data_IF_185427363169
#
_entry.id   IF_185427363169
#
_cell.length_a   1.000
_cell.length_b   1.000
_cell.length_c   1.000
_cell.angle_alpha   90.00
_cell.angle_beta   90.00
_cell.angle_gamma   90.00
#
_symmetry.space_group_name_H-M   'P 1'
#
loop_
_entity.id
_entity.type
_entity.pdbx_description
1 polymer ?
#
# COMPACT_ATOMS: atom_id res chain seq x y z
N UNK A 1 -7.79 -3.27 -23.47
CA UNK A 1 -8.57 -4.31 -22.61
C UNK A 1 -9.71 -3.76 -21.99
N UNK A 2 -10.24 -4.07 -22.14
CA UNK A 2 -11.99 -3.88 -20.90
C UNK A 2 -11.50 -4.82 -19.69
N UNK A 3 -11.73 -4.02 -18.71
CA UNK A 3 -11.22 -4.25 -17.15
C UNK A 3 -12.69 -4.20 -16.14
N UNK A 4 -13.22 -5.23 -15.43
CA UNK A 4 -14.00 -5.44 -14.61
C UNK A 4 -13.46 -5.20 -13.15
N UNK A 5 -14.66 -4.17 -12.43
CA UNK A 5 -14.34 -4.22 -10.97
C UNK A 5 -15.67 -4.70 -9.86
N UNK A 6 -14.75 -5.29 -8.77
CA UNK A 6 -15.38 -5.41 -7.45
C UNK A 6 -15.05 -4.55 -6.42
N UNK A 7 -15.92 -3.67 -5.92
CA UNK A 7 -15.18 -2.49 -5.58
C UNK A 7 -15.94 -1.96 -4.54
N UNK A 8 -15.25 -2.27 -3.02
CA UNK A 8 -16.38 -1.56 -1.71
C UNK A 8 -14.98 -0.81 -0.91
N UNK A 9 -15.51 -0.05 0.06
CA UNK A 9 -14.67 0.68 0.99
C UNK A 9 -13.93 1.62 0.17
N UNK A 10 -13.12 2.69 1.44
CA UNK A 10 -12.38 3.54 0.63
C UNK A 10 -11.41 3.29 0.47
N UNK A 11 -10.74 1.86 -0.17
CA UNK A 11 -9.81 0.83 -0.79
C UNK A 11 -10.71 1.22 -2.44
N UNK A 12 -11.93 0.75 -2.26
CA UNK A 12 -12.25 0.45 -3.64
C UNK A 12 -12.25 2.12 -4.92
N UNK A 13 -12.86 2.64 -3.63
CA UNK A 13 -12.91 4.34 -4.25
C UNK A 13 -11.94 4.21 -4.73
N UNK A 14 -11.01 4.55 -4.25
CA UNK A 14 -9.40 5.50 -4.38
C UNK A 14 -8.91 4.18 -5.53
N UNK A 15 -8.63 3.07 -5.75
CA UNK A 15 -8.60 2.25 -6.52
C UNK A 15 -9.33 3.04 -7.97
N UNK A 16 -10.46 2.85 -8.02
CA UNK A 16 -11.07 3.50 -9.13
C UNK A 16 -10.72 4.81 -9.47
N UNK A 17 -11.29 6.00 -8.43
CA UNK A 17 -10.29 6.89 -8.92
C UNK A 17 -8.89 6.87 -9.78
N UNK A 18 -7.75 6.30 -9.20
CA UNK A 18 -6.47 6.09 -9.59
C UNK A 18 -6.37 5.80 -11.47
N UNK A 19 -7.51 4.65 -10.96
CA UNK A 19 -7.43 3.89 -12.49
C UNK A 19 -8.15 4.65 -13.56
N UNK A 20 -8.80 5.45 -13.07
CA UNK A 20 -9.96 6.75 -14.01
C UNK A 20 -8.89 7.91 -14.60
N UNK A 21 -8.34 8.49 -13.18
CA UNK A 21 -7.09 9.07 -13.52
C UNK A 21 -5.65 9.15 -14.17
N UNK A 22 -5.30 7.80 -14.20
CA UNK A 22 -4.32 7.34 -14.62
C UNK A 22 -4.46 6.89 -16.19
N UNK A 23 -5.32 5.89 -16.82
CA UNK A 23 -5.82 5.22 -17.78
C UNK A 23 -6.88 5.82 -18.53
N UNK A 24 -7.94 6.61 -18.17
CA UNK A 24 -9.26 7.12 -18.55
C UNK A 24 -9.91 6.04 -18.28
N UNK A 25 -11.60 6.53 -18.50
CA UNK A 25 -12.27 5.48 -18.14
C UNK A 25 -12.57 4.62 -19.02
N UNK A 26 -12.19 4.63 -20.52
CA UNK A 26 -12.96 3.84 -21.29
C UNK A 26 -12.11 2.24 -21.58
N UNK A 27 -11.38 2.25 -20.15
CA UNK A 27 -10.59 0.68 -20.10
C UNK A 27 -11.73 0.39 -18.96
N UNK A 28 -12.53 0.52 -18.79
CA UNK A 28 -13.28 -0.11 -17.67
C UNK A 28 -14.59 -0.10 -18.44
N UNK A 29 -15.32 -1.16 -18.16
CA UNK A 29 -16.45 -1.71 -18.77
C UNK A 29 -17.35 -1.70 -17.91
N UNK A 30 -17.42 -2.22 -16.42
CA UNK A 30 -18.19 -1.99 -15.53
C UNK A 30 -17.76 -1.99 -14.00
N UNK A 31 -18.74 -1.63 -12.94
CA UNK A 31 -18.22 -1.59 -11.75
C UNK A 31 -19.18 -2.47 -10.94
N UNK A 32 -19.33 -2.70 -9.97
CA UNK A 32 -20.04 -3.58 -8.99
C UNK A 32 -19.47 -3.12 -7.43
N UNK A 33 -20.55 -2.70 -7.15
CA UNK A 33 -20.36 -1.80 -5.81
C UNK A 33 -21.53 -2.52 -4.76
N UNK A 34 -21.36 -2.39 -3.47
CA UNK A 34 -22.13 -3.20 -2.39
C UNK A 34 -21.67 -2.56 -1.33
N UNK A 35 -23.66 -2.39 -0.50
CA UNK A 35 -23.56 -1.88 1.04
C UNK A 35 -22.80 -2.86 1.69
N UNK A 36 -22.36 -2.33 3.21
CA UNK A 36 -22.53 -2.67 4.14
C UNK A 36 -22.86 -1.79 5.04
N UNK A 37 -23.81 -2.23 5.99
CA UNK A 37 -24.52 -1.58 6.95
C UNK A 37 -23.76 -1.70 8.43
N UNK A 38 -22.87 -2.87 8.28
CA UNK A 38 -21.89 -2.68 9.36
C UNK A 38 -20.87 -1.76 9.50
N UNK A 39 -20.57 -1.14 8.83
CA UNK A 39 -19.45 -0.39 8.47
C UNK A 39 -20.19 1.21 8.65
N UNK A 40 -19.57 1.99 9.66
CA UNK A 40 -19.69 3.35 9.79
C UNK A 40 -19.42 4.05 8.01
N UNK A 41 -18.86 4.13 7.44
CA UNK A 41 -19.12 4.39 5.72
C UNK A 41 -18.32 3.44 4.88
N UNK A 42 -19.23 2.59 4.08
CA UNK A 42 -18.88 1.41 2.91
C UNK A 42 -18.69 2.28 1.56
N UNK A 43 -18.46 3.68 1.29
CA UNK A 43 -18.07 4.43 0.33
C UNK A 43 -18.83 3.96 -1.45
N UNK A 44 -19.83 3.05 -0.90
CA UNK A 44 -21.09 2.27 -2.09
C UNK A 44 -21.10 3.80 -2.94
N UNK A 45 -22.06 4.82 -2.22
CA UNK A 45 -22.25 5.63 -3.04
C UNK A 45 -21.56 6.72 -3.96
N UNK A 46 -20.10 7.41 -3.37
CA UNK A 46 -19.15 7.59 -3.76
C UNK A 46 -18.75 6.89 -5.01
N UNK A 47 -18.20 5.67 -4.93
CA UNK A 47 -18.27 4.94 -5.79
C UNK A 47 -19.17 4.93 -7.14
N UNK A 48 -20.46 4.84 -7.28
CA UNK A 48 -21.43 5.16 -7.98
C UNK A 48 -21.33 6.11 -8.51
N UNK A 49 -21.35 7.50 -7.78
CA UNK A 49 -21.00 8.95 -8.44
C UNK A 49 -19.74 8.73 -9.60
N UNK A 50 -18.82 8.40 -9.03
CA UNK A 50 -17.71 8.31 -9.76
C UNK A 50 -17.96 7.69 -10.91
N UNK A 51 -18.40 6.63 -10.99
CA UNK A 51 -18.99 5.71 -12.43
C UNK A 51 -19.90 6.72 -13.00
N UNK A 52 -20.66 7.28 -12.59
CA UNK A 52 -22.05 8.08 -13.41
C UNK A 52 -21.02 9.09 -13.66
N UNK A 53 -19.87 9.92 -13.30
CA UNK A 53 -19.75 10.78 -13.53
C UNK A 53 -18.86 10.73 -14.55
N UNK A 54 -18.10 9.85 -15.33
CA UNK A 54 -17.41 9.04 -15.95
C UNK A 54 -18.28 8.53 -17.40
N UNK A 55 -19.29 7.93 -17.12
CA UNK A 55 -20.00 7.43 -17.76
C UNK A 55 -19.83 5.92 -17.77
N UNK A 56 -19.71 5.13 -16.73
CA UNK A 56 -19.12 4.12 -16.29
C UNK A 56 -19.91 3.06 -16.41
N UNK A 57 -20.35 1.71 -16.97
CA UNK A 57 -21.84 1.49 -16.11
C UNK A 57 -21.21 0.85 -14.37
N UNK A 58 -22.25 1.24 -14.13
CA UNK A 58 -22.50 0.43 -12.51
C UNK A 58 -23.27 -0.43 -11.77
N UNK A 59 -23.24 -1.31 -11.37
CA UNK A 59 -24.59 -2.19 -10.54
C UNK A 59 -24.15 -2.08 -9.79
N UNK A 60 -25.40 -2.25 -8.53
CA UNK A 60 -25.33 -3.01 -7.26
C UNK A 60 -25.21 -4.24 -7.02
N UNK A 61 -24.25 -5.01 -6.23
CA UNK A 61 -24.50 -7.13 -5.90
C UNK A 61 -26.06 -7.02 -6.21
N UNK A 62 -26.59 -6.18 -5.30
CA UNK A 62 -28.12 -7.23 -5.16
C UNK A 62 -28.92 -7.01 -6.17
N UNK A 63 -28.80 -6.46 -7.17
CA UNK A 63 -29.54 -5.80 -8.53
C UNK A 63 -29.52 -7.33 -9.27
N UNK A 64 -30.74 -8.16 -9.39
CA UNK A 64 -30.54 -9.80 -9.96
C UNK A 64 -30.86 -9.41 -11.29
N UNK A 65 -30.39 -8.44 -11.98
CA UNK A 65 -30.27 -8.04 -13.54
C UNK A 65 -28.84 -8.72 -14.56
N UNK A 66 -29.46 -9.50 -15.52
CA UNK A 66 -28.28 -10.12 -16.46
C UNK A 66 -27.70 -9.18 -17.53
N UNK A 67 -27.62 -7.92 -17.33
CA UNK A 67 -27.00 -7.14 -17.96
C UNK A 67 -25.53 -7.49 -17.01
N UNK A 68 -25.56 -7.61 -15.37
CA UNK A 68 -23.94 -7.42 -14.95
C UNK A 68 -23.25 -8.75 -15.26
N UNK A 69 -24.42 -10.24 -15.56
CA UNK A 69 -23.45 -11.29 -15.92
C UNK A 69 -22.91 -11.01 -17.68
N UNK A 70 -23.89 -10.27 -18.40
CA UNK A 70 -23.73 -9.56 -20.00
C UNK A 70 -22.30 -9.16 -20.06
N UNK A 71 -21.92 -7.79 -19.04
CA UNK A 71 -20.51 -6.41 -19.03
C UNK A 71 -19.80 -7.98 -18.45
N UNK A 72 -20.15 -8.91 -17.49
CA UNK A 72 -18.74 -9.61 -16.92
C UNK A 72 -18.31 -10.64 -17.88
N UNK A 73 -19.02 -10.68 -19.29
CA UNK A 73 -18.43 -11.67 -20.22
C UNK A 73 -17.43 -10.93 -21.21
N UNK A 74 -18.00 -9.86 -21.05
CA UNK A 74 -16.95 -8.79 -22.24
C UNK A 74 -15.32 -8.02 -21.34
N UNK A 75 -15.61 -8.28 -19.86
CA UNK A 75 -14.23 -7.72 -19.81
C UNK A 75 -12.97 -9.24 -19.76
N UNK A 76 -11.70 -9.14 -19.90
CA UNK A 76 -10.89 -9.75 -19.91
C UNK A 76 -10.14 -10.28 -18.84
N UNK A 77 -9.82 -9.29 -17.48
CA UNK A 77 -9.88 -9.00 -16.14
C UNK A 77 -10.58 -8.38 -15.19
N UNK A 78 -11.00 -9.39 -14.26
CA UNK A 78 -11.58 -8.58 -13.25
C UNK A 78 -10.75 -8.05 -12.02
N UNK A 79 -11.20 -7.20 -11.10
CA UNK A 79 -10.11 -6.99 -9.96
C UNK A 79 -11.12 -6.82 -8.62
N UNK A 80 -11.14 -7.64 -7.90
CA UNK A 80 -11.30 -7.80 -5.86
C UNK A 80 -11.14 -6.49 -5.49
N UNK A 81 -11.44 -6.00 -4.95
CA UNK A 81 -10.76 -4.42 -3.99
C UNK A 81 -11.56 -4.04 -2.87
N UNK A 82 -11.39 -5.14 -1.77
CA UNK A 82 -12.28 -4.99 -0.23
C UNK A 82 -13.49 -5.59 -0.13
N UNK A 83 -13.70 -6.61 -1.17
CA UNK A 83 -14.97 -7.22 -1.76
C UNK A 83 -14.95 -8.48 -0.74
N UNK A 84 -16.29 -8.75 -0.36
CA UNK A 84 -16.86 -9.02 1.21
C UNK A 84 -17.81 -10.79 0.37
N UNK A 85 -17.88 -11.27 -0.88
CA UNK A 85 -18.59 -12.32 -1.51
C UNK A 85 -17.45 -13.13 -2.30
N UNK A 86 -17.67 -14.34 -2.69
CA UNK A 86 -17.50 -15.32 -3.50
C UNK A 86 -17.94 -14.51 -4.77
N UNK A 87 -16.98 -14.97 -5.67
CA UNK A 87 -17.48 -13.88 -6.76
C UNK A 87 -17.35 -15.66 -7.94
N UNK A 88 -18.50 -15.80 -8.59
CA UNK A 88 -18.16 -17.04 -9.23
C UNK A 88 -18.54 -16.89 -10.73
N UNK A 89 -17.08 -17.15 -12.12
CA UNK A 89 -17.71 -17.14 -13.39
C UNK A 89 -16.74 -15.57 -13.23
N UNK A 90 -15.74 -15.32 -12.68
CA UNK A 90 -15.02 -13.83 -13.35
C UNK A 90 -13.67 -14.72 -13.97
N UNK A 91 -13.65 -14.92 -15.12
CA UNK A 91 -12.45 -15.04 -15.65
C UNK A 91 -11.08 -13.90 -15.11
N UNK A 92 -9.62 -14.82 -15.44
CA UNK A 92 -8.81 -14.15 -14.36
C UNK A 92 -8.64 -13.05 -13.35
N UNK A 93 -9.88 -13.40 -12.61
CA UNK A 93 -9.69 -12.45 -11.36
C UNK A 93 -8.62 -12.46 -10.38
N UNK A 94 -8.05 -10.91 -10.09
CA UNK A 94 -7.24 -10.41 -9.50
C UNK A 94 -7.54 -10.07 -7.88
N UNK A 95 -7.37 -10.17 -7.15
CA UNK A 95 -7.69 -9.56 -5.51
C UNK A 95 -6.43 -9.27 -5.28
N UNK A 96 -6.97 -8.19 -4.62
CA UNK A 96 -6.01 -7.22 -3.91
C UNK A 96 -6.07 -7.38 -2.37
N UNK A 97 -5.51 -8.12 -1.68
CA UNK A 97 -5.12 -9.05 -0.49
C UNK A 97 -4.23 -7.96 0.27
N UNK A 98 -4.76 -7.68 1.15
CA UNK A 98 -4.06 -6.97 2.49
C UNK A 98 -3.16 -7.17 3.27
N UNK A 99 -2.11 -8.34 2.75
CA UNK A 99 -0.82 -9.22 3.44
C UNK A 99 0.15 -9.96 2.73
N UNK A 100 0.93 -10.26 3.09
CA UNK A 100 1.88 -10.53 2.46
C UNK A 100 3.11 -11.21 3.45
N UNK A 101 3.59 -12.95 3.05
CA UNK A 101 2.20 -13.94 2.61
C UNK A 101 1.17 -14.93 3.66
N UNK A 102 1.39 -13.59 4.70
CA UNK A 102 1.25 -14.21 5.88
C UNK A 102 -0.32 -13.83 6.18
N UNK A 103 -1.37 -14.50 6.55
CA UNK A 103 -2.56 -13.71 7.72
C UNK A 103 -3.97 -13.41 6.07
N UNK A 104 -4.07 -14.84 5.70
CA UNK A 104 -5.19 -14.45 4.70
C UNK A 104 -6.55 -14.84 5.40
N UNK A 105 -7.75 -14.82 4.76
CA UNK A 105 -8.92 -14.75 5.03
C UNK A 105 -9.35 -12.98 5.14
N UNK A 106 -10.19 -12.13 5.87
CA UNK A 106 -11.30 -11.79 5.75
C UNK A 106 -10.92 -10.44 6.85
N UNK A 107 -9.76 -10.66 8.14
CA UNK A 107 -9.36 -9.75 8.72
C UNK A 107 -7.58 -9.59 8.42
N UNK A 108 -6.92 -9.52 7.60
CA UNK A 108 -5.50 -9.59 6.93
C UNK A 108 -5.08 -8.53 8.02
N UNK A 109 -5.60 -6.95 7.85
CA UNK A 109 -4.84 -5.66 8.83
C UNK A 109 -4.72 -5.75 10.07
N UNK A 110 -5.77 -5.76 10.40
CA UNK A 110 -6.30 -5.57 11.87
C UNK A 110 -5.31 -6.57 12.96
N UNK A 111 -5.70 -8.18 12.21
CA UNK A 111 -4.51 -9.22 12.77
C UNK A 111 -2.92 -9.23 12.52
N UNK A 112 -2.59 -8.54 11.65
CA UNK A 112 -1.13 -7.92 10.91
C UNK A 112 -0.97 -6.88 12.42
N UNK A 113 -2.11 -6.32 12.95
CA UNK A 113 -1.51 -5.06 13.85
C UNK A 113 -1.26 -5.33 14.81
N UNK A 114 -2.37 -6.02 15.27
CA UNK A 114 -2.09 -6.56 16.51
C UNK A 114 -1.50 -7.83 16.74
N UNK A 115 -1.02 -8.28 16.30
CA UNK A 115 0.72 -8.66 16.48
C UNK A 115 1.92 -8.19 16.03
N UNK A 116 1.46 -6.79 16.19
CA UNK A 116 2.56 -6.31 15.75
C UNK A 116 3.56 -5.75 14.93
N UNK A 117 3.40 -6.41 13.74
CA UNK A 117 4.42 -6.64 12.76
C UNK A 117 4.87 -5.26 12.48
N UNK A 118 6.13 -5.58 12.25
CA UNK A 118 6.64 -3.95 11.30
C UNK A 118 6.42 -3.89 10.24
N UNK A 119 5.56 -4.22 8.90
CA UNK A 119 5.17 -3.80 8.04
C UNK A 119 3.96 -4.18 7.62
N UNK A 120 3.12 -3.73 7.35
CA UNK A 120 1.60 -4.33 6.23
C UNK A 120 1.84 -4.20 4.97
N UNK A 121 0.89 -4.78 4.03
CA UNK A 121 0.40 -4.45 2.81
C UNK A 121 0.06 -4.82 1.64
N UNK A 122 0.06 -4.58 0.34
CA UNK A 122 -1.10 -5.12 -0.43
C UNK A 122 -0.48 -6.06 -1.07
N UNK A 123 -1.14 -7.05 -1.72
CA UNK A 123 -0.90 -8.54 -2.58
C UNK A 123 -1.81 -8.17 -3.75
N UNK A 124 -1.59 -7.77 -5.02
CA UNK A 124 -2.20 -8.67 -5.73
C UNK A 124 -1.79 -9.87 -6.44
N UNK A 125 -3.38 -10.79 -6.51
CA UNK A 125 -2.66 -12.85 -6.85
C UNK A 125 -4.41 -13.04 -7.40
N UNK A 126 -3.67 -13.99 -8.35
CA UNK A 126 -5.45 -14.72 -8.96
C UNK A 126 -5.79 -15.06 -7.90
N UNK A 127 -7.52 -15.09 -8.09
CA UNK A 127 -8.06 -16.22 -7.54
C UNK A 127 -7.96 -16.98 -7.80
N UNK A 128 -7.73 -18.05 -6.74
CA UNK A 128 -7.60 -20.07 -6.59
C UNK A 128 -8.56 -20.57 -6.45
N UNK A 129 -8.62 -21.44 -6.29
CA UNK A 129 -9.50 -22.97 -5.60
C UNK A 129 -9.30 -22.64 -4.19
N UNK A 130 -8.63 -22.16 -3.07
CA UNK A 130 -8.43 -22.05 -1.79
C UNK A 130 -8.54 -20.26 -2.20
N UNK A 131 -8.91 -19.91 -0.59
CA UNK A 131 -8.99 -18.62 -0.08
C UNK A 131 -7.31 -17.91 -0.43
N UNK A 132 -7.49 -16.47 -1.05
CA UNK A 132 -5.93 -16.10 -1.29
C UNK A 132 -5.35 -16.68 -1.67
N UNK A 133 -4.89 -17.60 -1.91
CA UNK A 133 -3.91 -18.96 -2.24
C UNK A 133 -3.39 -18.97 -3.62
N UNK A 134 -3.96 -18.14 -4.63
CA UNK A 134 -3.54 -18.72 -5.84
C UNK A 134 -2.30 -17.48 -6.30
N UNK A 135 -1.51 -17.38 -7.76
CA UNK A 135 -0.29 -16.97 -7.56
C UNK A 135 0.09 -15.79 -7.43
N UNK A 136 0.79 -15.08 -6.76
CA UNK A 136 1.10 -13.66 -6.67
C UNK A 136 1.83 -13.10 -7.84
N UNK A 137 0.93 -11.89 -8.40
CA UNK A 137 1.44 -10.81 -9.32
C UNK A 137 2.47 -10.12 -8.65
N UNK A 138 2.04 -8.92 -7.59
CA UNK A 138 2.79 -8.30 -7.10
C UNK A 138 2.52 -7.80 -5.61
N UNK A 139 3.20 -7.40 -4.75
CA UNK A 139 3.15 -6.91 -3.46
C UNK A 139 3.81 -5.72 -3.33
N UNK A 140 3.67 -4.91 -2.74
CA UNK A 140 3.74 -3.81 -1.77
C UNK A 140 3.71 -3.62 -0.17
N UNK A 141 5.26 -3.14 0.20
CA UNK A 141 4.94 -3.40 1.32
C UNK A 141 4.58 -1.81 2.40
N UNK A 142 4.75 -1.61 3.70
CA UNK A 142 4.62 -0.37 4.23
C UNK A 142 4.99 -0.73 5.52
N UNK A 143 5.85 -0.11 6.11
CA UNK A 143 6.64 0.13 7.25
C UNK A 143 5.75 0.84 8.15
N UNK A 144 5.53 0.36 9.24
CA UNK A 144 4.42 0.67 10.69
C UNK A 144 5.21 0.54 11.86
N UNK A 145 4.60 2.17 12.56
CA UNK A 145 5.34 3.21 13.16
C UNK A 145 4.02 2.96 14.54
N UNK A 146 3.96 2.27 15.55
CA UNK A 146 3.15 2.25 16.73
C UNK A 146 3.70 3.24 17.98
N UNK A 147 2.68 4.12 18.05
CA UNK A 147 0.67 3.25 17.91
C UNK A 147 0.62 4.08 16.46
N UNK A 148 -0.58 3.33 16.05
CA UNK A 148 -1.27 3.79 14.92
C UNK A 148 -2.41 3.16 15.17
N UNK A 149 -3.23 4.37 14.32
CA UNK A 149 -4.88 3.52 14.41
C UNK A 149 -4.93 2.96 12.54
N UNK A 150 -5.82 2.15 12.72
CA UNK A 150 -6.24 1.26 11.66
C UNK A 150 -6.71 2.28 10.53
N UNK A 151 -7.42 2.55 10.63
CA UNK A 151 -7.80 4.11 9.91
C UNK A 151 -7.23 4.72 8.86
N UNK A 152 -5.36 4.85 10.00
CA UNK A 152 -4.69 5.67 9.55
C UNK A 152 -3.82 4.53 8.47
N UNK A 153 -3.65 3.64 8.56
CA UNK A 153 -2.64 2.31 8.21
C UNK A 153 -3.90 2.32 6.38
N UNK A 154 -4.92 2.45 6.38
CA UNK A 154 -6.16 2.08 5.59
C UNK A 154 -5.72 3.27 4.13
N UNK A 155 -5.97 4.25 5.06
CA UNK A 155 -5.31 5.48 4.35
C UNK A 155 -4.16 5.54 3.04
N UNK A 156 -3.29 5.28 4.20
CA UNK A 156 -1.63 5.24 3.68
C UNK A 156 -1.64 3.75 2.25
N UNK A 157 -2.16 2.64 2.82
CA UNK A 157 -2.60 1.46 1.57
C UNK A 157 -3.26 2.11 0.02
N UNK A 158 -4.39 3.10 0.48
CA UNK A 158 -5.22 3.38 -0.52
C UNK A 158 -4.65 4.65 -1.17
N UNK A 159 -3.45 4.94 -0.86
CA UNK A 159 -2.77 5.89 -1.47
C UNK A 159 -2.96 7.23 -0.95
N UNK A 160 -4.11 7.40 -0.15
CA UNK A 160 -4.44 8.74 0.27
C UNK A 160 -3.06 9.06 1.05
N UNK A 161 -2.82 10.13 0.79
CA UNK A 161 -1.48 11.55 0.88
C UNK A 161 -2.18 11.81 2.47
N UNK A 162 -2.04 11.21 3.61
CA UNK A 162 -2.13 12.15 4.90
C UNK A 162 -1.31 13.14 4.93
N UNK A 163 -2.33 14.27 4.60
CA UNK A 163 -0.96 15.65 4.58
C UNK A 163 -0.54 16.16 5.72
N UNK A 164 -0.55 15.05 6.85
CA UNK A 164 0.23 15.08 8.30
C UNK A 164 1.71 14.50 8.19
N UNK A 165 2.08 13.77 6.75
CA UNK A 165 3.25 13.60 6.76
C UNK A 165 4.01 14.79 6.45
N UNK A 166 5.09 15.17 6.98
CA UNK A 166 6.27 16.19 7.01
C UNK A 166 7.29 15.57 6.17
N UNK A 167 7.81 16.48 5.37
CA UNK A 167 9.12 15.56 4.62
C UNK A 167 9.39 14.68 5.07
N UNK A 168 10.08 13.19 4.78
CA UNK A 168 10.92 12.20 4.72
C UNK A 168 12.40 12.50 5.45
N UNK A 169 12.91 12.20 6.32
CA UNK A 169 14.29 12.97 6.71
C UNK A 169 15.40 12.17 5.94
N UNK A 170 15.65 12.92 4.94
CA UNK A 170 16.51 12.57 4.05
C UNK A 170 18.15 11.73 5.04
N UNK A 171 18.45 10.43 4.42
CA UNK A 171 19.27 9.37 5.17
C UNK A 171 20.12 10.42 4.26
N UNK A 172 21.16 10.89 5.76
CA UNK A 172 22.75 11.11 5.52
C UNK A 172 23.13 9.90 5.06
N UNK A 173 23.68 9.69 4.34
CA UNK A 173 25.28 8.46 3.64
C UNK A 173 25.89 9.11 4.49
N UNK A 174 25.99 8.67 5.71
CA UNK A 174 27.37 8.50 6.33
C UNK A 174 28.82 7.96 5.53
N UNK A 175 29.75 8.84 5.04
CA UNK A 175 30.88 8.53 4.07
C UNK A 175 31.74 8.50 5.06
N UNK A 176 32.03 6.66 4.66
CA UNK A 176 33.04 6.14 5.31
C UNK A 176 34.13 6.77 4.93
N UNK A 177 35.52 7.26 5.57
CA UNK A 177 36.46 7.75 5.42
C UNK A 177 37.78 6.88 4.75
N UNK A 178 37.90 6.45 3.64
CA UNK A 178 39.18 5.30 2.58
C UNK A 178 40.54 6.42 3.52
N UNK A 179 41.29 5.23 4.05
CA UNK A 179 42.47 6.00 4.13
C UNK A 179 43.73 5.21 3.27
N UNK A 180 44.05 5.48 2.61
CA UNK A 180 45.32 5.89 1.41
C UNK A 180 46.10 6.49 1.23
N UNK A 181 46.91 6.95 2.07
CA UNK A 181 48.43 7.07 1.77
C UNK A 181 48.84 8.44 0.78
N UNK A 182 49.68 9.09 1.14
CA UNK A 182 50.39 9.77 -0.02
C UNK A 182 52.06 9.78 1.24
N UNK A 183 53.04 9.70 0.67
CA UNK A 183 54.50 9.75 0.94
C UNK A 183 55.17 11.32 0.00
N UNK A 184 56.14 11.96 0.89
CA UNK A 184 57.01 12.30 0.44
C UNK A 184 57.36 13.58 1.18
N UNK A 185 58.19 13.92 2.35
CA UNK A 185 59.98 14.26 2.53
C UNK A 185 59.74 16.09 2.34
N UNK A 186 60.71 16.36 2.91
CA UNK A 186 61.87 17.68 3.40
C UNK A 186 61.74 18.08 4.57
N UNK A 187 62.01 18.08 5.84
CA UNK A 187 63.78 18.43 5.82
C UNK A 187 63.09 20.43 6.81
N UNK A 188 63.60 20.09 8.03
CA UNK A 188 64.75 20.70 8.71
C UNK A 188 64.50 21.46 10.04
N UNK A 189 65.25 21.31 10.54
CA UNK A 189 65.64 21.61 12.62
C UNK A 189 65.47 21.46 13.46
N UNK A 190 65.64 21.27 14.42
CA UNK A 190 65.88 21.50 16.02
C UNK A 190 65.79 22.52 16.04
N UNK A 191 66.13 23.55 17.48
CA UNK A 191 66.06 22.77 18.84
C UNK A 191 65.22 22.59 20.42
N UNK A 192 65.22 22.11 20.99
CA UNK A 192 65.03 22.35 22.56
C UNK A 192 64.57 22.98 23.44
N UNK A 193 64.13 22.59 24.76
CA UNK A 193 63.30 23.12 25.66
C UNK A 193 62.06 23.82 26.19
N UNK A 194 61.36 23.54 26.83
CA UNK A 194 62.03 23.24 28.15
C UNK A 194 60.48 22.27 29.43
N UNK A 195 61.33 22.00 29.98
CA UNK A 195 60.26 20.83 31.00
C UNK A 195 59.78 22.76 32.31
N UNK A 196 58.57 22.20 32.55
CA UNK A 196 58.57 22.63 33.85
C UNK A 196 56.99 21.63 34.64
N UNK A 197 57.05 20.72 35.85
CA UNK A 197 56.29 20.17 36.57
C UNK A 197 55.71 20.71 37.54
N UNK A 198 54.31 20.51 38.26
CA UNK A 198 54.06 19.91 39.27
C UNK A 198 52.32 20.60 38.98
N UNK A 199 51.39 20.26 39.69
CA UNK A 199 51.16 19.49 40.94
C UNK A 199 49.88 18.75 40.71
N UNK A 200 49.10 17.89 41.61
CA UNK A 200 48.55 17.20 42.03
C UNK A 200 47.41 18.38 43.12
N UNK A 201 45.65 18.11 43.27
CA UNK A 201 45.41 17.94 44.29
C UNK A 201 43.92 17.22 44.03
N UNK A 202 43.61 15.75 44.03
CA UNK A 202 42.85 15.65 44.94
C UNK A 202 41.43 16.27 45.51
N UNK A 203 40.58 15.22 45.56
CA UNK A 203 39.00 15.39 46.60
C UNK A 203 38.39 16.67 46.26
N UNK A 204 37.40 16.78 46.01
CA UNK A 204 35.70 16.53 46.70
C UNK A 204 34.79 15.63 45.63
#
# INVERSE_FOLDING_TARGET
MPIGFFLMTEKGLHVLQAVVSTFGPDQIEYVVGAADKNLAKDYRDEIAVVCRQNGIAYFDRHDSDDSQNQFRATAEYHFAVSWRWLIHDAKRLIVLHDSLPKYRGFTPLPTALINGEPFVGVTALFAGREYDRGDILGQRKLPISYPVKIQSVISSLSGIRNPRRGPLPAHSRRRHPDRHSTKRRGSHLFPVARRRRLSHTLVR
#
